data_IF_808073754208
#
_entry.id   IF_808073754208
#
_cell.length_a   1.000
_cell.length_b   1.000
_cell.length_c   1.000
_cell.angle_alpha   90.00
_cell.angle_beta   90.00
_cell.angle_gamma   90.00
#
_symmetry.space_group_name_H-M   'P 1'
#
loop_
_entity.id
_entity.type
_entity.pdbx_description
1 polymer ?
#
# COMPACT_ATOMS: atom_id res chain seq x y z
N UNK A 1 -2.97 17.66 8.35
CA UNK A 1 -3.43 16.40 7.50
C UNK A 1 -1.89 15.46 7.31
N UNK A 2 -2.35 14.12 8.75
CA UNK A 2 -0.75 13.32 8.28
C UNK A 2 -0.40 12.98 6.88
N UNK A 3 0.62 12.69 6.66
CA UNK A 3 0.69 11.99 5.42
C UNK A 3 0.41 10.74 5.17
N UNK A 4 0.62 9.68 4.42
CA UNK A 4 0.10 8.43 4.02
C UNK A 4 0.78 7.94 5.07
N UNK A 5 -0.28 5.89 4.77
CA UNK A 5 -0.30 4.97 6.00
C UNK A 5 0.05 4.15 5.21
N UNK A 6 1.00 2.74 6.10
CA UNK A 6 1.09 1.36 5.25
C UNK A 6 -0.11 0.90 6.15
N UNK A 7 -1.56 1.11 6.74
CA UNK A 7 -2.20 0.34 6.93
C UNK A 7 -2.30 -0.82 7.70
N UNK A 8 -1.02 -1.34 8.58
CA UNK A 8 -0.28 -2.17 9.21
C UNK A 8 0.18 -1.16 10.66
N UNK A 9 -0.37 -1.32 12.05
CA UNK A 9 0.23 -0.70 13.13
C UNK A 9 1.49 -0.84 13.22
N UNK A 10 2.10 -2.40 13.46
CA UNK A 10 3.61 -2.43 13.20
C UNK A 10 4.87 -1.81 12.27
N UNK A 11 4.27 -1.56 11.06
CA UNK A 11 4.68 -0.99 10.05
C UNK A 11 5.05 0.71 10.38
N UNK A 12 3.55 1.19 10.04
CA UNK A 12 3.22 2.40 10.78
C UNK A 12 4.20 3.17 11.79
N UNK A 13 4.23 2.15 12.96
CA UNK A 13 5.28 2.56 14.09
C UNK A 13 6.63 3.00 13.54
N UNK A 14 6.83 2.13 12.61
CA UNK A 14 8.53 1.79 12.27
C UNK A 14 8.67 2.19 11.52
N UNK A 15 7.94 2.39 10.49
CA UNK A 15 8.66 3.04 9.00
C UNK A 15 7.52 4.09 8.59
N UNK A 16 6.45 4.54 9.72
CA UNK A 16 5.18 5.71 9.30
C UNK A 16 5.33 6.77 8.45
N UNK A 17 7.24 7.04 8.67
CA UNK A 17 7.89 8.40 8.16
C UNK A 17 8.48 8.36 6.50
N UNK A 18 8.14 6.98 6.06
CA UNK A 18 8.80 6.68 4.69
C UNK A 18 7.77 7.10 3.88
N UNK A 19 6.41 6.99 3.95
CA UNK A 19 5.70 7.49 2.77
C UNK A 19 5.04 8.32 2.60
N UNK A 20 6.00 9.85 2.49
CA UNK A 20 5.54 10.78 1.85
C UNK A 20 5.20 11.42 1.08
N UNK A 21 4.55 12.64 0.73
CA UNK A 21 4.47 13.04 -0.60
C UNK A 21 5.68 13.28 -1.72
N UNK A 22 5.62 12.82 -2.85
CA UNK A 22 6.95 13.02 -3.51
C UNK A 22 8.12 11.93 -3.17
N UNK A 23 7.70 10.63 -2.56
CA UNK A 23 8.65 9.50 -2.38
C UNK A 23 7.99 8.34 -3.35
N UNK A 24 9.34 7.87 -3.72
CA UNK A 24 9.24 6.64 -4.79
C UNK A 24 9.21 5.44 -3.66
N UNK A 25 8.42 4.69 -3.12
CA UNK A 25 9.31 3.24 -2.48
C UNK A 25 8.93 2.08 -3.39
N UNK A 26 10.06 1.59 -3.06
CA UNK A 26 10.00 -0.12 -3.86
C UNK A 26 9.96 -1.28 -2.38
N UNK A 27 8.55 -2.13 -2.75
CA UNK A 27 8.06 -3.40 -1.96
C UNK A 27 9.26 -4.63 -2.72
N UNK A 28 9.86 -5.07 -2.62
CA UNK A 28 10.61 -6.04 -2.59
C UNK A 28 10.72 -7.26 -1.94
N UNK A 29 10.69 -8.55 -2.42
CA UNK A 29 10.97 -10.34 -1.67
C UNK A 29 10.66 -10.72 -2.25
N UNK A 30 10.76 -12.42 -2.26
CA UNK A 30 10.39 -13.69 -2.48
C UNK A 30 8.42 -13.83 -2.95
N UNK A 31 8.49 -14.35 -4.16
CA UNK A 31 7.10 -14.69 -4.22
C UNK A 31 6.25 -15.25 -3.58
N UNK A 32 4.78 -14.74 -3.12
CA UNK A 32 4.01 -15.15 -1.68
C UNK A 32 4.10 -14.50 -0.44
N UNK A 33 5.40 -13.74 -0.58
CA UNK A 33 5.97 -13.28 1.00
C UNK A 33 4.13 -12.00 1.32
N UNK A 34 3.60 -11.86 0.64
CA UNK A 34 2.22 -11.11 0.55
C UNK A 34 2.63 -9.47 -0.17
N UNK A 35 3.50 -9.10 -0.85
CA UNK A 35 3.93 -7.90 -1.59
C UNK A 35 3.05 -7.29 -1.68
N UNK A 36 2.23 -8.15 -2.77
CA UNK A 36 0.62 -7.69 -3.96
C UNK A 36 -0.16 -7.24 -2.73
N UNK A 37 -0.58 -8.13 -1.77
CA UNK A 37 -1.71 -7.61 -0.56
C UNK A 37 -0.88 -6.13 0.06
N UNK A 38 0.23 -6.12 0.55
CA UNK A 38 0.69 -5.11 1.03
C UNK A 38 0.40 -4.15 0.57
N UNK A 39 1.34 -3.82 -0.88
CA UNK A 39 0.49 -2.67 -1.97
C UNK A 39 -0.95 -2.37 -1.98
N UNK A 40 -2.15 -3.19 -2.22
CA UNK A 40 -3.04 -3.26 -2.07
C UNK A 40 -3.97 -2.43 -0.80
N UNK A 41 -3.35 -3.08 0.95
CA UNK A 41 -3.55 -2.61 2.09
C UNK A 41 -3.05 -1.35 2.16
N UNK A 42 -1.94 -0.67 1.51
CA UNK A 42 -1.67 1.12 1.51
C UNK A 42 -2.42 1.61 0.59
N UNK A 43 -3.08 1.33 -0.30
CA UNK A 43 -3.78 2.21 -1.35
C UNK A 43 -5.33 2.22 -0.59
N UNK A 44 -5.63 0.93 -0.60
CA UNK A 44 -7.31 0.89 0.25
C UNK A 44 -6.91 2.06 1.69
N UNK A 45 -6.60 1.88 2.69
CA UNK A 45 -6.06 2.50 3.91
C UNK A 45 -6.00 4.01 3.67
N UNK A 46 -5.39 4.49 3.02
CA UNK A 46 -5.27 5.71 2.35
C UNK A 46 -6.58 6.15 1.69
N UNK A 47 -6.60 5.45 0.96
CA UNK A 47 -8.22 6.26 -0.18
C UNK A 47 -9.46 6.23 0.73
N UNK A 48 -9.24 5.21 2.27
CA UNK A 48 -10.70 5.24 3.10
C UNK A 48 -10.18 6.60 4.16
N UNK A 49 -8.81 6.85 3.84
CA UNK A 49 -8.64 8.37 4.61
C UNK A 49 -8.91 9.76 3.73
N UNK A 50 -9.59 9.26 2.48
CA UNK A 50 -10.25 10.58 1.81
C UNK A 50 -8.72 10.74 0.66
N UNK A 51 -8.09 10.44 0.65
CA UNK A 51 -7.02 10.30 -0.10
C UNK A 51 -6.80 10.04 -1.92
N UNK A 52 -7.00 10.28 -2.55
CA UNK A 52 -6.87 10.42 -4.35
C UNK A 52 -5.56 8.87 -4.69
N UNK A 53 -6.38 8.05 -4.71
CA UNK A 53 -5.23 6.55 -5.02
C UNK A 53 -5.85 5.95 -6.26
N UNK A 54 -4.72 5.54 -6.97
CA UNK A 54 -4.61 4.95 -8.07
C UNK A 54 -3.99 3.39 -7.58
N UNK A 55 -4.40 2.58 -8.17
CA UNK A 55 -4.05 1.02 -8.00
C UNK A 55 -3.73 0.39 -9.61
N UNK A 56 -2.55 0.41 -9.88
CA UNK A 56 -2.61 -0.57 -11.26
C UNK A 56 -2.00 -1.88 -11.06
N UNK A 57 -2.57 -2.91 -11.82
CA UNK A 57 -2.27 -4.19 -11.54
C UNK A 57 -1.81 -4.50 -13.01
N UNK A 58 -0.75 -5.39 -13.16
CA UNK A 58 0.00 -5.71 -14.69
C UNK A 58 -0.39 -7.53 -14.32
N UNK A 59 -0.44 -8.12 -13.54
CA UNK A 59 -0.57 -9.44 -12.98
C UNK A 59 -1.72 -10.38 -12.72
N UNK A 60 -2.48 -9.43 -12.26
CA UNK A 60 -3.77 -9.97 -11.41
C UNK A 60 -4.68 -9.76 -12.10
N UNK A 61 -6.04 -10.07 -12.14
CA UNK A 61 -7.50 -9.43 -12.24
C UNK A 61 -8.15 -8.87 -10.96
N UNK A 62 -9.06 -8.29 -11.65
CA UNK A 62 -9.80 -7.98 -10.65
C UNK A 62 -10.52 -8.53 -9.51
N UNK A 63 -11.56 -9.90 -10.03
CA UNK A 63 -11.51 -10.73 -9.13
C UNK A 63 -10.66 -11.45 -8.09
N UNK A 64 -9.30 -11.36 -9.03
CA UNK A 64 -8.66 -12.03 -7.32
C UNK A 64 -7.49 -11.19 -6.58
N UNK A 65 -7.70 -9.98 -6.89
CA UNK A 65 -7.60 -8.73 -5.87
C UNK A 65 -8.52 -7.51 -5.04
N UNK A 66 -9.85 -8.17 -5.44
CA UNK A 66 -10.56 -7.52 -4.10
C UNK A 66 -11.76 -8.87 -3.35
N UNK A 67 -11.83 -10.19 -4.06
CA UNK A 67 -12.33 -11.40 -3.36
C UNK A 67 -11.05 -11.80 -2.38
#
# INVERSE_FOLDING_TARGET
MGDFTFGVDGLDRFLGDVLRRGSLVVLAGCPGVGKTSLASTICCSNALRGFKCLYLSFCEDREKLFN
#
